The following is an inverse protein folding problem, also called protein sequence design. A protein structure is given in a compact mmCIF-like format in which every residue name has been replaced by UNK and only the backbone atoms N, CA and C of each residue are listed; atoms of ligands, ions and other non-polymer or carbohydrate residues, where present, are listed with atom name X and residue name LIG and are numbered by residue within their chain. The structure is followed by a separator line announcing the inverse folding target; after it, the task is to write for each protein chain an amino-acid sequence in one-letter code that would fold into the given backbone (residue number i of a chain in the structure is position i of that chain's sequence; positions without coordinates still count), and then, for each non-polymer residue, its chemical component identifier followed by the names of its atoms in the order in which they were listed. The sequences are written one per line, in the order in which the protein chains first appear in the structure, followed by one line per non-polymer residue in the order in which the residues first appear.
data_IF_075213383125
#
_entry.id   IF_075213383125
#
_cell.length_a   1.000
_cell.length_b   1.000
_cell.length_c   1.000
_cell.angle_alpha   90.00
_cell.angle_beta   90.00
_cell.angle_gamma   90.00
#
_symmetry.space_group_name_H-M   'P 1'
#
loop_
_entity.id
_entity.type
_entity.pdbx_description
1 polymer ?
#
# COMPACT_ATOMS: atom_id res chain seq x y z
N UNK A 1 -5.34 -37.09 -7.63
CA UNK A 1 -5.10 -35.25 -7.79
C UNK A 1 -5.28 -34.62 -8.40
N UNK A 2 -6.52 -34.08 -8.60
CA UNK A 2 -7.18 -32.88 -9.45
C UNK A 2 -6.26 -31.24 -9.46
N UNK A 3 -5.85 -31.31 -10.02
CA UNK A 3 -4.82 -29.81 -9.90
C UNK A 3 -5.84 -28.86 -10.82
N UNK A 4 -6.54 -28.06 -9.85
CA UNK A 4 -7.68 -26.95 -10.42
C UNK A 4 -6.92 -26.06 -11.40
N UNK A 5 -7.23 -26.65 -12.63
CA UNK A 5 -7.27 -25.67 -13.52
C UNK A 5 -8.25 -24.26 -13.74
N UNK A 6 -8.05 -23.28 -12.68
CA UNK A 6 -8.82 -21.90 -12.62
C UNK A 6 -7.93 -21.43 -13.78
N UNK A 7 -8.84 -20.76 -14.83
CA UNK A 7 -8.67 -20.05 -16.13
C UNK A 7 -8.56 -18.91 -15.25
N UNK A 8 -7.40 -18.69 -16.04
CA UNK A 8 -6.12 -17.18 -15.86
C UNK A 8 -6.97 -16.14 -16.29
N UNK A 9 -7.98 -15.30 -15.79
CA UNK A 9 -8.54 -14.26 -15.81
C UNK A 9 -7.35 -13.50 -16.33
N UNK A 10 -7.65 -12.73 -17.66
CA UNK A 10 -6.23 -11.59 -18.10
C UNK A 10 -6.61 -10.68 -16.75
N UNK A 11 -5.66 -10.40 -15.84
CA UNK A 11 -5.22 -9.83 -15.07
C UNK A 11 -5.07 -8.42 -15.04
N UNK A 12 -6.47 -7.56 -14.65
CA UNK A 12 -6.33 -6.03 -15.22
C UNK A 12 -5.31 -5.68 -14.12
N UNK A 13 -4.37 -4.29 -14.49
CA UNK A 13 -3.50 -4.16 -13.42
C UNK A 13 -4.57 -3.60 -12.31
N UNK A 14 -3.67 -3.47 -11.10
CA UNK A 14 -4.66 -3.19 -9.83
C UNK A 14 -4.21 -1.78 -10.01
N UNK A 15 -5.73 -1.15 -9.36
CA UNK A 15 -5.46 0.39 -9.38
C UNK A 15 -4.92 1.08 -8.25
N UNK A 16 -3.91 1.73 -8.68
CA UNK A 16 -3.04 2.70 -7.43
C UNK A 16 -3.75 3.86 -7.12
N UNK A 17 -3.12 4.45 -6.00
CA UNK A 17 -3.08 6.06 -5.70
C UNK A 17 -2.12 6.61 -5.31
N UNK A 18 -1.47 7.24 -6.60
CA UNK A 18 0.20 7.95 -6.79
C UNK A 18 -0.30 9.49 -6.61
N UNK A 19 -1.46 10.05 -6.45
CA UNK A 19 -1.51 11.34 -6.63
C UNK A 19 -3.20 11.67 -6.49
N UNK A 20 -3.20 12.94 -6.59
CA UNK A 20 -4.65 13.55 -6.74
C UNK A 20 -4.96 13.82 -8.52
N UNK A 21 -4.21 14.07 -9.07
CA UNK A 21 -4.33 14.29 -10.46
C UNK A 21 -5.04 13.62 -11.18
N UNK A 22 -4.81 12.11 -11.14
CA UNK A 22 -5.33 11.01 -12.52
C UNK A 22 -7.00 10.90 -11.22
N UNK A 23 -7.28 11.21 -10.18
CA UNK A 23 -8.63 10.89 -9.46
C UNK A 23 -9.43 12.19 -9.99
N UNK A 24 -10.98 11.42 -10.46
CA UNK A 24 -11.90 12.24 -10.87
C UNK A 24 -12.56 12.89 -9.73
N UNK A 25 -13.41 14.10 -9.72
CA UNK A 25 -13.96 14.63 -8.54
C UNK A 25 -14.42 13.67 -7.89
N UNK A 26 -15.44 12.84 -8.17
CA UNK A 26 -16.47 11.86 -7.89
C UNK A 26 -15.88 10.45 -7.15
N UNK A 27 -14.70 9.90 -7.87
CA UNK A 27 -13.98 9.61 -6.90
C UNK A 27 -12.77 10.17 -5.52
N UNK A 28 -12.54 11.65 -5.69
CA UNK A 28 -12.56 11.98 -4.60
C UNK A 28 -13.16 12.37 -3.70
N UNK A 29 -14.84 12.72 -4.17
CA UNK A 29 -15.66 13.23 -3.07
C UNK A 29 -15.81 11.78 -2.16
N UNK A 30 -15.95 10.30 -2.73
CA UNK A 30 -16.00 9.37 -1.96
C UNK A 30 -14.94 8.98 -1.28
N UNK A 31 -13.65 9.02 -1.70
CA UNK A 31 -12.73 9.10 -0.65
C UNK A 31 -13.10 9.81 0.25
N UNK A 32 -13.49 10.93 0.59
CA UNK A 32 -13.63 11.84 1.66
C UNK A 32 -15.11 11.37 2.54
N UNK A 33 -15.73 10.83 2.02
CA UNK A 33 -17.24 10.55 2.94
C UNK A 33 -17.37 9.48 3.07
N UNK A 34 -16.14 8.19 2.41
CA UNK A 34 -15.71 7.38 3.23
C UNK A 34 -15.29 6.97 4.53
N UNK A 35 -13.97 8.48 4.43
CA UNK A 35 -13.18 8.70 5.36
C UNK A 35 -14.29 9.26 6.53
N UNK A 36 -14.78 9.99 6.60
CA UNK A 36 -16.08 10.35 7.81
C UNK A 36 -16.86 9.05 8.39
N UNK A 37 -17.69 8.07 7.78
CA UNK A 37 -17.88 6.81 8.34
C UNK A 37 -16.89 6.04 8.77
N UNK A 38 -15.23 6.53 8.38
CA UNK A 38 -14.37 5.82 9.39
C UNK A 38 -14.20 6.52 10.10
N UNK A 39 -14.56 8.00 10.56
CA UNK A 39 -14.26 8.45 12.19
C UNK A 39 -15.23 8.21 13.11
N UNK A 40 -16.46 8.16 12.29
CA UNK A 40 -17.63 7.56 13.54
C UNK A 40 -17.41 5.75 13.73
N UNK A 41 -16.63 4.94 13.00
CA UNK A 41 -16.69 3.63 13.29
C UNK A 41 -15.33 3.73 14.40
N UNK A 42 -14.34 4.71 14.48
CA UNK A 42 -13.34 4.87 15.23
C UNK A 42 -13.56 5.24 16.71
N UNK A 43 -14.70 5.65 17.19
CA UNK A 43 -15.53 6.47 17.96
C UNK A 43 -16.36 5.04 18.97
N UNK A 44 -16.73 3.38 17.75
CA UNK A 44 -17.33 2.83 18.74
C UNK A 44 -16.58 1.68 19.28
N UNK A 45 -17.08 0.78 20.39
CA UNK A 45 -16.13 -0.06 20.74
C UNK A 45 -15.65 -0.95 19.99
N UNK A 46 -16.24 -1.53 19.25
CA UNK A 46 -15.83 -2.80 18.24
C UNK A 46 -15.40 -1.79 16.48
N UNK A 47 -13.99 -1.70 16.53
CA UNK A 47 -13.74 -0.74 15.28
C UNK A 47 -12.72 -1.94 14.43
N UNK A 48 -12.57 -3.46 14.23
CA UNK A 48 -12.23 -4.00 13.58
C UNK A 48 -13.25 -4.10 12.90
N UNK A 49 -13.28 -4.46 11.30
CA UNK A 49 -13.86 -4.62 10.39
C UNK A 49 -12.92 -5.78 9.38
N UNK A 50 -13.51 -6.72 8.24
CA UNK A 50 -12.88 -8.30 7.91
C UNK A 50 -13.13 -7.77 6.29
N UNK A 51 -13.05 -6.58 6.12
CA UNK A 51 -12.84 -6.03 4.69
C UNK A 51 -11.54 -6.67 3.65
N UNK A 52 -10.50 -6.35 4.31
CA UNK A 52 -9.28 -7.00 3.66
C UNK A 52 -8.38 -8.37 4.21
N UNK A 53 -9.59 -9.06 5.31
CA UNK A 53 -9.36 -10.41 5.53
C UNK A 53 -8.69 -11.37 4.23
N UNK A 54 -7.72 -11.85 4.56
CA UNK A 54 -6.81 -12.75 3.74
C UNK A 54 -6.08 -11.62 2.85
N UNK A 55 -5.88 -10.47 3.18
CA UNK A 55 -4.89 -9.60 1.76
C UNK A 55 -3.87 -9.16 2.92
N UNK A 56 -2.20 -8.80 2.24
CA UNK A 56 -1.81 -8.56 3.32
C UNK A 56 -1.13 -7.20 2.51
N UNK A 57 -0.79 -5.99 3.53
CA UNK A 57 -0.25 -5.00 3.41
C UNK A 57 1.06 -4.84 3.54
N UNK A 58 1.99 -3.96 3.16
CA UNK A 58 3.49 -3.77 3.43
C UNK A 58 3.29 -2.59 3.12
N UNK A 59 3.55 -1.79 4.65
CA UNK A 59 4.11 -0.58 4.17
C UNK A 59 5.57 -0.48 4.46
N UNK A 60 6.29 -0.28 2.80
CA UNK A 60 7.66 0.17 2.77
C UNK A 60 8.21 1.81 2.80
N UNK A 61 8.65 1.63 3.71
CA UNK A 61 9.09 2.96 4.16
C UNK A 61 10.59 3.33 4.30
N UNK A 62 11.01 4.68 3.53
CA UNK A 62 12.62 4.82 3.20
C UNK A 62 13.01 5.93 4.13
N UNK A 63 12.05 6.96 4.54
CA UNK A 63 12.10 7.95 5.30
C UNK A 63 11.58 7.27 7.25
N UNK A 64 11.77 8.03 7.88
CA UNK A 64 11.18 8.22 9.39
C UNK A 64 9.87 9.13 9.29
N UNK A 65 8.77 8.44 9.68
CA UNK A 65 7.29 8.97 9.37
C UNK A 65 6.77 7.90 10.39
N UNK A 66 6.70 8.14 12.07
CA UNK A 66 6.14 7.37 12.91
C UNK A 66 4.55 7.77 12.46
N UNK A 67 4.12 9.03 12.20
CA UNK A 67 2.58 8.87 12.35
C UNK A 67 2.10 8.52 10.91
N UNK A 68 2.88 9.13 10.16
CA UNK A 68 1.99 8.27 8.74
C UNK A 68 2.13 6.63 8.50
N UNK A 69 3.28 5.68 8.98
CA UNK A 69 3.42 4.96 9.06
C UNK A 69 2.21 4.28 10.19
N UNK A 70 2.28 4.79 11.02
CA UNK A 70 1.40 4.36 12.25
C UNK A 70 -0.03 4.34 11.83
N UNK A 71 -0.48 5.11 10.87
CA UNK A 71 -1.91 5.63 10.71
C UNK A 71 -1.89 4.82 9.58
N UNK A 72 -1.31 4.41 8.78
CA UNK A 72 -1.50 3.11 7.62
C UNK A 72 -1.53 1.99 8.68
N UNK A 73 -0.88 1.00 9.67
CA UNK A 73 -0.63 0.26 9.90
C UNK A 73 -1.93 -0.09 10.59
N UNK A 74 -2.80 0.81 11.41
CA UNK A 74 -3.52 0.91 12.15
C UNK A 74 -4.82 0.51 11.48
N UNK A 75 -4.95 1.53 10.11
CA UNK A 75 -5.80 1.17 8.92
C UNK A 75 -5.92 0.02 8.90
N UNK A 76 -5.00 -1.09 7.94
CA UNK A 76 -4.52 -2.24 7.68
C UNK A 76 -5.62 -3.03 8.56
N UNK A 77 -5.06 -2.93 10.26
CA UNK A 77 -5.45 -4.41 10.96
C UNK A 77 -6.73 -4.32 11.35
N UNK A 78 -7.26 -2.42 11.32
CA UNK A 78 -8.90 -2.17 11.59
C UNK A 78 -9.61 -3.06 10.28
N UNK A 79 -8.76 -2.57 9.18
CA UNK A 79 -9.89 -3.34 8.28
C UNK A 79 -9.82 -4.82 8.05
N UNK A 80 -8.70 -5.42 8.76
CA UNK A 80 -8.57 -7.17 8.74
C UNK A 80 -7.40 -7.52 7.89
N UNK A 81 -6.29 -6.75 7.59
CA UNK A 81 -5.42 -7.29 6.71
C UNK A 81 -4.47 -7.83 7.68
N UNK A 82 -3.05 -8.54 7.02
CA UNK A 82 -2.37 -8.84 7.36
C UNK A 82 -1.18 -7.81 7.12
N UNK A 83 -0.65 -6.81 7.92
CA UNK A 83 0.06 -5.95 8.29
C UNK A 83 1.59 -5.76 8.45
N UNK A 84 2.60 -5.69 7.15
CA UNK A 84 3.95 -5.51 7.65
C UNK A 84 4.32 -4.60 7.49
N UNK A 85 5.44 -3.46 8.10
CA UNK A 85 6.49 -2.23 8.12
C UNK A 85 7.32 -3.10 8.01
N UNK A 86 7.85 -2.06 7.29
CA UNK A 86 9.60 -2.56 6.38
C UNK A 86 9.59 -1.25 6.35
N UNK A 87 10.77 -0.78 7.55
CA UNK A 87 11.67 0.44 7.53
C UNK A 87 13.33 0.25 6.82
N UNK A 88 13.49 0.49 5.48
CA UNK A 88 14.62 0.96 5.13
C UNK A 88 16.01 1.71 5.13
N UNK A 89 15.95 1.20 6.14
CA UNK A 89 17.36 1.85 6.93
C UNK A 89 18.45 2.21 5.69
N UNK A 90 19.26 3.35 6.39
CA UNK A 90 20.38 3.88 4.83
C UNK A 90 20.99 2.58 4.95
N UNK A 91 21.29 1.36 5.57
CA UNK A 91 22.44 0.27 5.71
C UNK A 91 21.98 -0.16 4.16
N UNK A 92 20.95 -0.59 3.67
CA UNK A 92 20.53 -1.40 3.00
C UNK A 92 20.91 -0.60 1.35
N UNK A 93 20.72 0.58 1.35
CA UNK A 93 21.07 1.54 0.58
C UNK A 93 22.85 1.42 0.23
N UNK A 94 23.14 1.81 1.38
CA UNK A 94 24.47 1.73 1.29
C UNK A 94 25.21 0.27 1.42
N UNK A 95 24.56 -1.00 1.16
CA UNK A 95 25.03 -2.23 0.31
C UNK A 95 24.39 -2.21 -1.08
N UNK A 96 23.96 -1.07 -1.68
CA UNK A 96 24.16 -1.40 -3.13
C UNK A 96 23.08 -1.50 -3.75
N UNK A 97 21.87 -1.82 -3.26
CA UNK A 97 20.39 -2.44 -3.23
C UNK A 97 19.80 -1.00 -4.09
N UNK A 98 18.87 -1.68 -4.90
CA UNK A 98 18.10 -0.98 -5.86
C UNK A 98 16.44 -0.57 -5.28
N UNK A 99 15.91 0.16 -5.73
CA UNK A 99 14.47 0.47 -5.70
C UNK A 99 13.95 -0.64 -6.16
N UNK A 100 14.41 -1.23 -7.68
CA UNK A 100 14.27 -1.99 -8.27
C UNK A 100 14.16 -3.64 -7.62
N UNK A 101 15.38 -4.03 -7.04
CA UNK A 101 15.66 -5.16 -6.58
C UNK A 101 14.44 -5.47 -5.13
N UNK A 102 14.42 -3.88 -4.08
CA UNK A 102 13.39 -4.22 -3.07
C UNK A 102 11.66 -4.49 -4.11
N UNK A 103 11.34 -4.00 -5.08
CA UNK A 103 10.32 -4.46 -5.88
C UNK A 103 10.19 -6.19 -5.95
N UNK A 104 11.38 -6.73 -6.88
CA UNK A 104 11.08 -7.86 -6.77
C UNK A 104 11.41 -8.54 -5.66
N UNK A 105 11.69 -8.83 -4.33
CA UNK A 105 11.85 -8.96 -3.17
C UNK A 105 10.05 -9.21 -2.75
N UNK A 106 9.29 -7.63 -3.12
CA UNK A 106 8.29 -7.55 -2.37
C UNK A 106 7.05 -8.27 -3.64
N UNK A 107 7.22 -8.41 -4.73
CA UNK A 107 6.81 -9.07 -5.64
C UNK A 107 6.46 -10.70 -4.95
N UNK A 108 7.78 -11.35 -4.78
CA UNK A 108 8.18 -12.77 -4.13
C UNK A 108 6.91 -13.00 -2.94
N UNK A 109 7.36 -11.80 -2.11
CA UNK A 109 5.58 -12.01 -0.98
C UNK A 109 4.15 -12.33 -1.16
N UNK A 110 4.38 -11.58 -2.71
CA UNK A 110 2.99 -11.96 -3.22
C UNK A 110 1.64 -10.55 -2.63
N UNK A 111 1.93 -9.32 -1.73
CA UNK A 111 0.98 -9.11 -1.54
C UNK A 111 -0.08 -8.30 -2.20
N UNK A 112 -0.85 -7.61 -1.66
CA UNK A 112 -2.56 -7.11 -2.19
C UNK A 112 -2.21 -5.61 -1.78
N UNK A 113 -1.25 -5.00 -1.55
CA UNK A 113 -1.77 -4.13 -1.32
C UNK A 113 -0.09 -3.01 -0.85
N UNK A 114 0.33 -2.09 -1.49
CA UNK A 114 2.10 -1.61 -0.95
C UNK A 114 1.94 -0.23 -0.83
N UNK A 115 2.15 0.25 0.37
CA UNK A 115 2.15 2.10 1.11
C UNK A 115 3.22 1.89 1.00
N UNK A 116 3.84 2.95 0.21
CA UNK A 116 5.48 3.46 -0.06
C UNK A 116 5.10 4.93 0.41
N UNK A 117 6.65 5.11 1.06
CA UNK A 117 7.14 6.61 1.36
C UNK A 117 8.94 6.69 0.95
N UNK A 118 8.71 7.56 0.29
CA UNK A 118 10.47 7.64 -0.40
C UNK A 118 10.82 9.22 -0.73
N UNK A 119 12.03 9.39 -0.31
CA UNK A 119 12.39 10.66 -0.10
C UNK A 119 12.59 11.51 -1.90
N UNK A 120 12.62 10.11 -2.86
CA UNK A 120 12.96 10.67 -4.29
C UNK A 120 11.43 10.97 -4.98
N UNK A 121 11.33 11.84 -5.63
CA UNK A 121 9.75 12.22 -6.16
C UNK A 121 10.09 11.14 -7.29
N UNK A 122 8.48 10.53 -7.83
CA UNK A 122 8.81 9.60 -8.75
C UNK A 122 8.92 7.95 -8.19
N UNK A 123 9.04 7.71 -7.15
CA UNK A 123 9.31 6.39 -6.65
C UNK A 123 8.29 5.64 -6.69
N UNK A 124 7.12 6.26 -5.98
CA UNK A 124 5.94 5.52 -6.28
C UNK A 124 5.89 5.18 -7.36
N UNK A 125 5.71 5.93 -8.20
CA UNK A 125 5.28 5.66 -9.70
C UNK A 125 6.12 4.41 -10.49
N UNK A 126 7.54 4.78 -9.93
CA UNK A 126 8.23 3.35 -10.63
C UNK A 126 7.57 2.32 -9.81
N UNK A 127 7.87 2.03 -8.99
CA UNK A 127 7.15 0.55 -8.05
C UNK A 127 5.81 0.26 -8.80
N UNK A 128 5.09 1.33 -8.61
CA UNK A 128 3.73 0.46 -9.46
C UNK A 128 3.74 0.39 -10.77
N UNK A 129 4.64 0.45 -11.38
CA UNK A 129 5.04 -0.15 -12.38
C UNK A 129 6.00 -1.72 -12.52
N UNK A 130 6.06 -2.42 -11.68
CA UNK A 130 7.28 -3.31 -11.36
C UNK A 130 6.42 -4.32 -9.80
N UNK A 131 5.53 -3.80 -9.50
CA UNK A 131 4.81 -4.75 -8.55
C UNK A 131 3.09 -5.10 -9.35
N UNK A 132 2.90 -6.22 -8.51
CA UNK A 132 1.45 -6.72 -8.90
C UNK A 132 0.84 -6.58 -7.72
N UNK A 133 0.92 -5.42 -7.26
CA UNK A 133 0.70 -5.46 -6.10
C UNK A 133 -0.74 -3.65 -6.53
N UNK A 134 -1.67 -3.06 -5.81
CA UNK A 134 -2.13 -1.79 -5.34
C UNK A 134 -1.10 -0.81 -4.88
N UNK A 135 -0.94 0.23 -5.52
CA UNK A 135 0.58 1.01 -4.63
C UNK A 135 -0.09 2.31 -4.45
N UNK A 136 0.05 2.76 -2.95
CA UNK A 136 -0.85 3.95 -2.54
C UNK A 136 0.51 4.73 -2.21
N UNK A 137 0.62 5.68 -2.33
CA UNK A 137 1.83 7.18 -2.18
C UNK A 137 1.61 7.65 -0.88
N UNK A 138 2.24 7.19 -0.06
CA UNK A 138 2.19 7.73 1.09
C UNK A 138 3.18 9.25 1.36
N UNK A 139 3.87 9.50 0.40
CA UNK A 139 4.85 10.91 0.31
C UNK A 139 6.14 10.18 -0.40
N UNK A 140 6.42 11.22 -1.58
CA UNK A 140 7.74 11.07 -2.45
C UNK A 140 8.04 12.44 -2.68
N UNK A 141 9.38 12.35 -2.16
CA UNK A 141 9.94 13.87 -2.52
C UNK A 141 9.62 14.96 -1.90
N UNK A 142 10.22 16.30 -2.38
CA UNK A 142 9.46 17.28 -2.22
C UNK A 142 8.89 18.01 -3.01
N UNK A 143 7.18 18.06 -2.72
CA UNK A 143 6.10 18.69 -3.28
C UNK A 143 5.37 19.65 -2.16
#
# INVERSE_FOLDING_TARGET
MAVLKKKQAVKKSPPHLLGIQDLSIPTIQKILDTSLEFVELNRQSEKKLKLLNGKTQINLFFESSTRTLSSFELAGKRLGADVMNMNVSNSAIKKGETLIDTAMTLNAMHPDILVIRHQDSGAANLLSQKVNCSVINAGDGRR
#
